data_IF_328439710012
#
_entry.id   IF_328439710012
#
_cell.length_a   1.000
_cell.length_b   1.000
_cell.length_c   1.000
_cell.angle_alpha   90.00
_cell.angle_beta   90.00
_cell.angle_gamma   90.00
#
_symmetry.space_group_name_H-M   'P 1'
#
loop_
_entity.id
_entity.type
_entity.pdbx_description
1 polymer ?
#
# COMPACT_ATOMS: atom_id res chain seq x y z
N UNK A 1 -17.64 -11.92 -15.12
CA UNK A 1 -17.55 -11.16 -13.45
C UNK A 1 -18.46 -10.22 -13.37
N UNK A 2 -19.66 -9.32 -12.43
CA UNK A 2 -19.86 -8.26 -12.54
C UNK A 2 -19.42 -6.82 -12.07
N UNK A 3 -19.62 -5.86 -12.41
CA UNK A 3 -18.77 -4.73 -12.41
C UNK A 3 -18.75 -4.36 -10.43
N UNK A 4 -19.30 -4.75 -9.73
CA UNK A 4 -19.36 -4.75 -8.47
C UNK A 4 -18.09 -5.70 -7.92
N UNK A 5 -18.48 -6.87 -8.44
CA UNK A 5 -17.49 -7.95 -8.11
C UNK A 5 -15.69 -7.57 -8.46
N UNK A 6 -15.66 -6.61 -9.64
CA UNK A 6 -14.38 -6.23 -10.09
C UNK A 6 -14.14 -5.15 -9.37
N UNK A 7 -14.96 -4.16 -8.88
CA UNK A 7 -14.54 -3.24 -7.89
C UNK A 7 -14.05 -3.43 -6.16
N UNK A 8 -15.01 -4.30 -6.19
CA UNK A 8 -14.64 -5.38 -4.81
C UNK A 8 -13.19 -5.81 -4.94
N UNK A 9 -12.33 -5.84 -5.79
CA UNK A 9 -11.70 -6.89 -6.12
C UNK A 9 -10.36 -5.99 -5.98
N UNK A 10 -10.62 -4.85 -6.79
CA UNK A 10 -9.38 -3.22 -6.61
C UNK A 10 -9.48 -2.92 -4.93
N UNK A 11 -10.63 -3.07 -4.76
CA UNK A 11 -10.71 -2.49 -3.34
C UNK A 11 -10.05 -2.86 -2.01
N UNK A 12 -10.13 -4.47 -2.39
CA UNK A 12 -9.25 -5.34 -1.31
C UNK A 12 -8.15 -5.18 -1.80
N UNK A 13 -7.65 -5.39 -2.52
CA UNK A 13 -6.24 -5.20 -3.31
C UNK A 13 -5.44 -3.82 -2.65
N UNK A 14 -6.36 -2.71 -2.28
CA UNK A 14 -6.23 -1.41 -2.29
C UNK A 14 -5.71 -1.19 -0.44
N UNK A 15 -6.78 -2.22 0.16
CA UNK A 15 -6.93 -2.56 1.66
C UNK A 15 -5.97 -3.31 1.81
N UNK A 16 -5.67 -4.22 1.30
CA UNK A 16 -4.60 -5.14 2.01
C UNK A 16 -3.38 -4.18 2.06
N UNK A 17 -2.75 -3.62 0.47
CA UNK A 17 -1.82 -3.15 0.62
C UNK A 17 -1.27 -2.21 1.48
N UNK A 18 -2.80 -1.00 1.98
CA UNK A 18 -2.70 -0.25 3.09
C UNK A 18 -2.46 -0.73 3.96
N UNK A 19 -2.80 -1.78 4.75
CA UNK A 19 -2.58 -2.56 5.87
C UNK A 19 -1.13 -2.62 6.10
N UNK A 20 -0.45 -3.58 4.87
CA UNK A 20 1.13 -3.41 4.84
C UNK A 20 2.09 -2.29 5.50
N UNK A 21 1.02 -1.28 4.75
CA UNK A 21 2.03 0.23 4.80
C UNK A 21 1.70 0.54 6.35
N UNK A 22 0.61 0.67 7.02
CA UNK A 22 0.24 0.54 8.07
C UNK A 22 0.93 0.06 9.06
N UNK A 23 1.45 -1.51 9.02
CA UNK A 23 2.55 -2.19 9.84
C UNK A 23 4.01 -1.72 9.82
N UNK A 24 4.31 -1.20 8.12
CA UNK A 24 5.58 -0.86 8.13
C UNK A 24 6.03 0.23 9.05
N UNK A 25 5.00 1.33 8.83
CA UNK A 25 4.77 2.42 9.70
C UNK A 25 4.84 2.49 10.93
N UNK A 26 4.31 1.55 11.65
CA UNK A 26 4.83 1.34 13.22
C UNK A 26 5.92 0.79 13.44
N UNK A 27 6.49 -0.22 12.51
CA UNK A 27 7.82 -1.00 12.76
C UNK A 27 8.67 0.66 12.74
N UNK A 28 8.71 1.14 11.77
CA UNK A 28 9.02 2.35 11.50
C UNK A 28 9.78 3.33 13.11
N UNK A 29 8.38 2.95 13.63
CA UNK A 29 8.83 4.25 15.11
C UNK A 29 8.79 3.30 16.14
N UNK A 30 8.83 1.51 16.12
CA UNK A 30 9.26 1.27 16.88
C UNK A 30 10.55 -0.45 17.23
N UNK A 31 10.78 -1.03 15.98
CA UNK A 31 11.58 -1.60 15.89
C UNK A 31 12.70 -1.62 14.54
N UNK A 32 12.23 -0.36 14.00
CA UNK A 32 13.56 -0.29 12.47
C UNK A 32 14.58 0.08 13.31
N UNK A 33 15.57 -0.66 12.89
CA UNK A 33 16.66 0.00 13.04
C UNK A 33 17.60 0.75 12.38
N UNK A 34 18.35 1.59 13.16
CA UNK A 34 19.47 3.18 12.60
C UNK A 34 20.17 2.14 10.98
N UNK A 35 20.00 3.11 10.15
CA UNK A 35 20.54 3.04 8.42
C UNK A 35 19.66 2.63 7.81
N UNK A 36 18.72 2.11 8.10
CA UNK A 36 17.28 1.56 7.47
C UNK A 36 16.39 2.63 6.82
N UNK A 37 16.39 3.95 7.01
CA UNK A 37 15.67 5.20 6.88
C UNK A 37 15.46 5.32 5.24
N UNK A 38 16.47 5.00 4.39
CA UNK A 38 16.40 5.01 3.22
C UNK A 38 15.48 3.57 2.44
N UNK A 39 15.93 2.58 3.10
CA UNK A 39 14.90 1.38 2.56
C UNK A 39 13.52 1.70 2.88
N UNK A 40 13.14 1.83 3.82
CA UNK A 40 11.91 2.49 4.62
C UNK A 40 11.35 3.61 3.87
N UNK A 41 11.77 4.52 3.69
CA UNK A 41 11.06 5.63 2.76
C UNK A 41 10.95 5.12 0.95
N UNK A 42 11.43 4.30 0.92
CA UNK A 42 11.51 3.41 -0.86
C UNK A 42 10.05 2.52 -0.60
N UNK A 43 9.94 1.89 0.29
CA UNK A 43 9.22 1.05 0.40
C UNK A 43 7.93 1.78 0.78
N UNK A 44 7.61 2.80 1.21
CA UNK A 44 6.53 3.46 1.98
C UNK A 44 5.64 4.38 0.64
N UNK A 45 6.74 5.16 -0.30
CA UNK A 45 6.80 5.35 -1.46
C UNK A 45 6.24 4.47 -2.18
N UNK A 46 6.79 3.37 -2.77
CA UNK A 46 6.03 2.26 -3.51
C UNK A 46 4.91 1.96 -3.54
N UNK A 47 4.24 1.62 -2.02
CA UNK A 47 3.18 1.33 -1.73
C UNK A 47 2.53 2.16 -1.64
N UNK A 48 2.62 3.68 -1.39
CA UNK A 48 1.61 4.90 -1.44
C UNK A 48 1.56 4.97 -3.27
N UNK A 49 2.20 4.94 -4.02
CA UNK A 49 2.02 5.23 -5.48
C UNK A 49 1.45 3.80 -5.93
N UNK A 50 1.04 2.49 -5.41
CA UNK A 50 0.39 1.90 -6.13
C UNK A 50 -0.59 2.09 -5.29
N UNK A 51 -0.93 2.15 -4.14
CA UNK A 51 -2.64 2.33 -3.87
C UNK A 51 -3.24 3.40 -4.28
N UNK A 52 -2.62 4.67 -4.11
CA UNK A 52 -3.12 6.00 -5.50
C UNK A 52 -3.49 5.23 -7.08
N UNK A 53 -2.25 4.70 -7.67
CA UNK A 53 -2.84 3.88 -9.24
C UNK A 53 -4.30 3.23 -8.79
N UNK A 54 -3.92 2.41 -7.87
CA UNK A 54 -5.20 1.36 -7.59
C UNK A 54 -6.85 1.57 -7.25
N UNK A 55 -6.15 3.48 -6.56
CA UNK A 55 -7.53 3.67 -5.96
C UNK A 55 -8.24 5.16 -7.22
N UNK A 56 -7.12 5.79 -8.07
CA UNK A 56 -7.69 6.64 -8.85
C UNK A 56 -7.29 6.16 -10.25
N UNK A 57 -7.12 5.27 -10.50
CA UNK A 57 -6.34 4.47 -12.08
C UNK A 57 -7.57 4.24 -12.61
N UNK A 58 -7.38 4.07 -13.98
CA UNK A 58 -8.22 3.84 -15.21
C UNK A 58 -9.05 2.37 -14.59
N UNK A 59 -10.24 1.71 -14.87
CA UNK A 59 -10.65 0.63 -14.92
C UNK A 59 -9.66 0.12 -16.08
N UNK A 60 -9.07 -1.04 -15.52
CA UNK A 60 -8.20 -1.78 -16.80
C UNK A 60 -8.74 -3.26 -16.93
#
# INVERSE_FOLDING_TARGET
MSAFAELQRVMNTAADLSAAAAVLGWDQETYMPEGSVQGRANQMGTLSSVIHEAMTGPRT
#
